data_IF_488984153356
#
_entry.id   IF_488984153356
#
_cell.length_a   1.000
_cell.length_b   1.000
_cell.length_c   1.000
_cell.angle_alpha   90.00
_cell.angle_beta   90.00
_cell.angle_gamma   90.00
#
_symmetry.space_group_name_H-M   'P 1'
#
loop_
_entity.id
_entity.type
_entity.pdbx_description
1 polymer ?
#
# COMPACT_ATOMS: atom_id res chain seq x y z
N UNK A 1 -24.67 13.00 -5.17
CA UNK A 1 -23.41 14.21 -4.73
C UNK A 1 -22.28 13.60 -5.11
N UNK A 2 -21.44 14.18 -5.85
CA UNK A 2 -20.24 14.15 -7.02
C UNK A 2 -19.30 13.59 -5.69
N UNK A 3 -19.08 12.03 -5.90
CA UNK A 3 -17.41 11.56 -5.67
C UNK A 3 -16.49 12.07 -7.01
N UNK A 4 -15.91 12.80 -6.65
CA UNK A 4 -15.03 13.31 -8.13
C UNK A 4 -13.80 12.30 -8.32
N UNK A 5 -13.81 11.57 -8.87
CA UNK A 5 -13.30 10.04 -9.56
C UNK A 5 -11.91 10.97 -9.94
N UNK A 6 -10.96 11.11 -9.20
CA UNK A 6 -9.45 11.46 -9.28
C UNK A 6 -8.76 9.70 -9.87
N UNK A 7 -8.75 10.14 -11.04
CA UNK A 7 -8.46 8.78 -11.69
C UNK A 7 -7.25 8.17 -10.35
N UNK A 8 -7.48 6.87 -10.11
CA UNK A 8 -6.49 6.30 -8.86
C UNK A 8 -5.38 6.30 -9.33
N UNK A 9 -3.77 7.38 -8.90
CA UNK A 9 -2.95 7.31 -9.46
C UNK A 9 -2.26 5.86 -9.17
N UNK A 10 -2.60 5.45 -8.38
CA UNK A 10 -2.33 3.55 -7.40
C UNK A 10 -3.54 2.99 -7.38
N UNK A 11 -3.44 1.79 -8.10
CA UNK A 11 -4.77 1.31 -8.52
C UNK A 11 -4.30 0.04 -7.60
N UNK A 12 -4.77 -1.01 -6.88
CA UNK A 12 -5.21 -2.57 -5.99
C UNK A 12 -5.42 -3.26 -6.69
N UNK A 13 -4.54 -4.06 -7.71
CA UNK A 13 -5.11 -4.77 -8.28
C UNK A 13 -5.90 -6.48 -7.55
N UNK A 14 -5.06 -6.83 -6.72
CA UNK A 14 -4.97 -7.84 -5.82
C UNK A 14 -4.64 -7.19 -4.23
N UNK A 15 -5.01 -7.96 -3.21
CA UNK A 15 -4.49 -7.84 -2.21
C UNK A 15 -5.10 -9.28 -1.22
N UNK A 16 -4.40 -9.78 -0.66
CA UNK A 16 -4.32 -11.33 0.41
C UNK A 16 -3.41 -11.50 1.19
N UNK A 17 -4.66 -11.09 2.59
CA UNK A 17 -4.47 -11.73 3.71
C UNK A 17 -4.33 -12.71 4.05
N UNK A 18 -3.20 -13.34 5.05
CA UNK A 18 -3.37 -14.71 5.39
C UNK A 18 -3.17 -15.07 6.50
N UNK A 19 -3.36 -15.59 7.54
CA UNK A 19 -4.84 -16.37 7.61
C UNK A 19 -5.97 -15.50 7.55
N UNK A 20 -6.83 -16.07 7.23
CA UNK A 20 -8.30 -15.61 6.75
C UNK A 20 -9.28 -16.04 8.24
N UNK A 21 -9.89 -15.72 8.85
CA UNK A 21 -9.81 -14.46 9.44
C UNK A 21 -8.55 -14.08 10.03
N UNK A 22 -8.27 -13.12 9.89
CA UNK A 22 -6.65 -12.19 10.48
C UNK A 22 -7.06 -12.34 12.30
N UNK A 23 -6.12 -13.16 12.76
CA UNK A 23 -6.12 -13.21 14.12
C UNK A 23 -4.93 -12.30 14.93
N UNK A 24 -5.02 -11.55 15.84
CA UNK A 24 -4.26 -10.42 16.14
C UNK A 24 -4.44 -10.41 17.83
N UNK A 25 -2.97 -10.82 18.51
CA UNK A 25 -2.01 -10.35 17.98
C UNK A 25 -1.40 -12.17 16.98
N UNK A 26 -0.76 -11.44 16.09
CA UNK A 26 -0.64 -12.50 14.91
C UNK A 26 0.31 -12.04 14.08
N UNK A 27 1.13 -13.16 13.25
CA UNK A 27 1.57 -12.67 12.22
C UNK A 27 0.78 -13.41 11.12
N UNK A 28 0.53 -11.90 9.97
CA UNK A 28 -0.44 -11.73 9.24
C UNK A 28 0.89 -11.31 7.47
N UNK A 29 0.51 -12.51 6.76
CA UNK A 29 0.89 -12.22 5.42
C UNK A 29 0.12 -12.00 4.55
N UNK A 30 1.07 -11.00 3.69
CA UNK A 30 0.18 -9.87 2.73
C UNK A 30 0.86 -10.01 1.72
N UNK A 31 0.11 -10.48 0.09
CA UNK A 31 0.37 -10.32 -1.08
C UNK A 31 -0.29 -9.01 -1.38
N UNK A 32 0.31 -7.93 -2.59
CA UNK A 32 -0.36 -7.08 -3.10
C UNK A 32 -0.10 -7.08 -4.59
N UNK A 33 -0.98 -6.75 -5.24
CA UNK A 33 -0.98 -6.39 -7.06
C UNK A 33 -1.16 -4.94 -6.95
N UNK A 34 -0.63 -4.19 -7.53
CA UNK A 34 -0.38 -2.89 -7.77
C UNK A 34 -0.57 -2.51 -8.91
N UNK A 35 -0.92 -1.42 -9.73
CA UNK A 35 -0.72 -0.59 -10.85
C UNK A 35 -0.53 1.12 -10.85
N UNK A 36 0.56 1.12 -11.02
CA UNK A 36 0.91 3.00 -10.58
C UNK A 36 0.52 3.73 -12.18
N UNK A 37 -0.71 4.22 -12.12
CA UNK A 37 -1.14 4.87 -13.83
C UNK A 37 -0.36 6.19 -14.28
N UNK A 38 0.23 7.05 -12.72
CA UNK A 38 0.85 8.44 -13.13
C UNK A 38 2.16 8.29 -12.02
N UNK A 39 3.55 8.81 -12.80
CA UNK A 39 4.32 8.49 -12.32
C UNK A 39 4.72 9.72 -10.77
N UNK A 40 5.11 9.19 -9.82
CA UNK A 40 4.96 9.39 -8.14
C UNK A 40 6.14 10.04 -7.97
N UNK A 41 6.86 11.43 -8.36
CA UNK A 41 7.83 12.15 -7.84
C UNK A 41 8.48 11.80 -6.40
N UNK A 42 9.83 12.34 -6.22
CA UNK A 42 10.04 12.26 -4.98
C UNK A 42 9.68 12.88 -4.26
N UNK A 43 8.58 14.05 -3.96
CA UNK A 43 8.31 15.01 -3.52
C UNK A 43 6.43 14.63 -2.77
N UNK A 44 6.05 13.29 -3.40
CA UNK A 44 4.76 12.63 -3.73
C UNK A 44 3.67 13.10 -1.85
N UNK A 45 3.07 13.47 -2.16
CA UNK A 45 2.05 13.85 -0.75
C UNK A 45 0.63 12.90 -0.94
N UNK A 46 0.73 11.83 -0.09
CA UNK A 46 -0.12 10.79 -0.84
C UNK A 46 -1.45 10.94 0.09
N UNK A 47 -2.35 10.98 -0.10
CA UNK A 47 -3.82 10.73 0.71
C UNK A 47 -4.01 9.27 0.49
N UNK A 48 -4.48 8.73 1.63
CA UNK A 48 -4.80 6.88 1.55
C UNK A 48 -5.91 7.15 2.19
N UNK A 49 -7.24 6.31 1.46
CA UNK A 49 -8.47 6.14 2.23
C UNK A 49 -8.88 5.10 2.28
N UNK A 50 -8.61 4.06 3.37
CA UNK A 50 -8.90 2.27 3.12
C UNK A 50 -10.57 2.25 4.23
N UNK A 51 -11.11 1.17 3.26
CA UNK A 51 -12.66 0.93 3.79
C UNK A 51 -12.77 -0.73 3.44
N UNK A 52 -13.18 -1.01 4.85
CA UNK A 52 -13.54 -3.00 4.84
C UNK A 52 -14.67 -2.45 4.66
N UNK A 53 -15.46 -3.41 4.01
CA UNK A 53 -17.10 -3.67 3.70
C UNK A 53 -17.23 -4.64 4.87
N UNK A 54 -18.51 -4.59 5.62
CA UNK A 54 -19.11 -5.58 6.75
C UNK A 54 -20.35 -5.34 6.51
N UNK A 55 -20.93 -6.36 5.87
CA UNK A 55 -22.65 -6.45 5.25
C UNK A 55 -22.71 -6.11 4.26
N UNK A 56 -23.38 -4.64 4.45
CA UNK A 56 -23.89 -3.88 3.28
C UNK A 56 -22.86 -2.84 3.58
N UNK A 57 -22.10 -2.18 4.61
CA UNK A 57 -21.83 -1.21 5.06
C UNK A 57 -20.10 -0.93 4.84
N UNK A 58 -19.71 0.30 4.11
CA UNK A 58 -18.13 0.89 4.54
C UNK A 58 -17.92 1.12 5.42
N UNK A 59 -17.14 0.62 6.21
CA UNK A 59 -16.42 1.41 7.67
C UNK A 59 -14.70 1.70 7.51
N UNK A 60 -14.63 3.47 7.25
CA UNK A 60 -13.38 3.73 7.46
C UNK A 60 -12.67 2.71 8.24
N UNK A 61 -11.13 2.82 7.63
CA UNK A 61 -10.27 2.29 8.93
C UNK A 61 -9.31 3.51 8.95
N UNK A 62 -9.70 4.50 10.34
CA UNK A 62 -9.18 5.46 10.84
C UNK A 62 -7.16 5.50 10.29
N UNK A 63 -6.77 6.36 10.84
CA UNK A 63 -5.17 6.41 10.57
C UNK A 63 -4.69 6.30 11.97
N UNK A 64 -3.99 4.85 12.47
CA UNK A 64 -3.41 4.69 13.84
C UNK A 64 -1.99 4.36 13.47
N UNK A 65 -1.20 4.89 13.71
CA UNK A 65 0.39 4.69 14.01
C UNK A 65 0.95 4.79 12.68
N UNK A 66 0.33 5.50 11.71
CA UNK A 66 0.45 5.72 10.33
C UNK A 66 0.23 3.89 9.87
N UNK A 67 -0.87 3.81 9.97
CA UNK A 67 -1.50 3.03 9.25
C UNK A 67 -2.90 3.08 9.33
N UNK A 68 -4.25 2.43 7.56
CA UNK A 68 -5.31 2.85 7.54
C UNK A 68 -5.32 4.12 6.62
N UNK A 69 -6.32 4.88 6.90
CA UNK A 69 -6.62 5.91 6.08
C UNK A 69 -5.63 7.20 6.55
N UNK A 70 -4.14 7.37 6.33
CA UNK A 70 -3.80 8.37 6.35
C UNK A 70 -3.54 9.54 4.96
N UNK A 71 -3.14 10.63 5.48
CA UNK A 71 -2.05 11.54 4.60
C UNK A 71 -0.42 11.44 4.71
N UNK A 72 0.32 10.98 3.70
CA UNK A 72 1.61 11.24 3.90
C UNK A 72 2.00 12.20 3.20
N UNK A 73 2.42 13.16 4.11
CA UNK A 73 3.36 14.81 3.28
C UNK A 73 4.31 14.29 2.56
N UNK A 74 5.38 13.16 2.35
CA UNK A 74 6.16 12.84 2.30
C UNK A 74 6.21 11.04 2.52
N UNK A 75 5.36 10.65 1.14
CA UNK A 75 5.40 8.97 0.69
C UNK A 75 6.42 8.05 0.71
N UNK A 76 7.29 8.64 0.05
CA UNK A 76 9.01 8.43 -0.50
C UNK A 76 9.31 8.23 0.83
N UNK A 77 9.46 9.38 1.72
CA UNK A 77 10.31 9.27 3.16
C UNK A 77 9.93 7.89 3.84
N UNK A 78 8.45 7.67 3.19
CA UNK A 78 7.67 6.43 4.58
C UNK A 78 7.87 5.18 3.85
N UNK A 79 7.94 5.24 2.29
CA UNK A 79 8.40 4.08 1.64
C UNK A 79 9.75 3.76 1.93
N UNK A 80 11.11 4.66 2.12
CA UNK A 80 12.45 4.57 2.14
C UNK A 80 12.35 3.92 4.04
N UNK A 81 11.26 4.53 4.99
CA UNK A 81 11.58 4.17 6.04
C UNK A 81 10.98 2.63 6.11
N UNK A 82 10.03 1.89 5.57
CA UNK A 82 9.22 0.82 5.94
C UNK A 82 9.99 -0.09 4.67
N UNK A 83 10.48 0.20 3.46
CA UNK A 83 11.30 -0.83 2.72
C UNK A 83 12.55 -0.71 3.07
N UNK A 84 13.38 0.36 3.18
CA UNK A 84 14.57 0.11 3.40
C UNK A 84 15.45 -1.00 4.15
N UNK A 85 14.87 -1.50 4.79
CA UNK A 85 15.45 -2.66 5.74
C UNK A 85 14.15 -3.91 5.11
N UNK A 86 14.12 -3.96 4.21
CA UNK A 86 13.50 -5.22 3.42
C UNK A 86 13.16 -5.42 1.86
N UNK A 87 13.40 -3.84 1.55
CA UNK A 87 14.05 -4.15 0.14
C UNK A 87 15.27 -4.61 -0.21
N UNK A 88 15.10 -6.11 -0.31
CA UNK A 88 15.88 -7.31 -1.01
C UNK A 88 16.22 -6.72 -2.34
N UNK A 89 17.34 -7.31 -2.57
CA UNK A 89 17.83 -7.32 -3.88
C UNK A 89 17.18 -7.75 -4.93
N UNK A 90 16.14 -8.88 -4.22
CA UNK A 90 14.79 -9.78 -4.97
C UNK A 90 14.09 -8.94 -5.57
N UNK A 91 13.80 -8.11 -4.28
CA UNK A 91 12.31 -6.57 -4.91
C UNK A 91 13.20 -5.55 -6.58
N UNK A 92 14.17 -5.46 -6.23
CA UNK A 92 15.26 -4.87 -7.15
C UNK A 92 15.13 -5.73 -8.55
N UNK A 93 15.56 -6.92 -8.59
CA UNK A 93 15.53 -8.10 -9.13
C UNK A 93 14.20 -7.99 -9.93
N UNK A 94 12.97 -8.19 -9.35
CA UNK A 94 11.68 -8.15 -10.21
C UNK A 94 11.07 -7.21 -10.54
N UNK A 95 11.94 -5.53 -10.60
CA UNK A 95 11.61 -4.31 -11.01
C UNK A 95 10.94 -3.36 -10.20
N UNK A 96 10.78 -3.78 -9.03
CA UNK A 96 9.71 -3.16 -7.85
C UNK A 96 10.70 -2.05 -7.54
N UNK A 97 9.87 -0.89 -7.94
CA UNK A 97 10.50 0.25 -7.17
C UNK A 97 10.45 0.80 -5.45
N UNK A 98 12.13 0.65 -4.84
CA UNK A 98 11.91 0.76 -3.38
C UNK A 98 12.13 1.65 -3.39
N UNK A 99 12.78 3.07 -4.40
CA UNK A 99 12.65 4.15 -3.45
C UNK A 99 11.80 5.30 -4.76
N UNK A 100 11.85 6.19 -4.43
CA UNK A 100 11.34 7.44 -5.78
C UNK A 100 12.64 8.14 -6.69
N UNK A 101 11.70 8.06 -7.55
CA UNK A 101 11.26 8.40 -8.18
C UNK A 101 10.09 7.20 -8.65
N UNK A 102 8.60 7.11 -8.54
CA UNK A 102 8.10 5.44 -8.98
C UNK A 102 7.35 5.73 -10.08
N UNK A 103 7.72 4.89 -11.37
CA UNK A 103 7.56 5.12 -12.76
C UNK A 103 6.14 4.05 -12.63
N UNK A 104 5.33 4.88 -13.73
CA UNK A 104 4.10 4.02 -14.29
C UNK A 104 4.47 2.53 -14.49
N UNK A 105 3.71 1.69 -13.95
CA UNK A 105 3.93 0.22 -13.96
C UNK A 105 2.91 -0.68 -13.14
N UNK A 106 2.65 -1.84 -13.36
CA UNK A 106 2.30 -2.86 -12.70
C UNK A 106 3.37 -3.48 -11.70
N UNK A 107 3.20 -3.70 -10.47
CA UNK A 107 4.14 -4.21 -9.49
C UNK A 107 3.76 -5.36 -8.60
N UNK A 108 3.94 -6.65 -8.60
CA UNK A 108 3.49 -7.49 -8.16
C UNK A 108 4.60 -7.57 -6.68
N UNK A 109 4.20 -7.14 -5.47
CA UNK A 109 4.77 -7.03 -4.54
C UNK A 109 5.04 -8.57 -4.00
N UNK A 110 6.22 -9.36 -3.51
CA UNK A 110 6.45 -10.55 -2.97
C UNK A 110 5.93 -10.30 -1.63
N UNK A 111 5.47 -11.46 -1.78
CA UNK A 111 4.00 -11.97 0.20
C UNK A 111 5.19 -11.60 1.19
N UNK A 112 4.67 -10.59 2.18
CA UNK A 112 5.35 -10.06 3.05
C UNK A 112 4.96 -10.58 4.62
N UNK A 113 5.49 -10.69 5.47
CA UNK A 113 5.51 -11.78 7.20
C UNK A 113 5.02 -10.58 7.77
N UNK A 114 4.30 -9.81 8.77
CA UNK A 114 3.96 -8.45 9.52
C UNK A 114 3.27 -9.14 10.59
N UNK A 115 4.06 -8.36 11.55
CA UNK A 115 3.72 -8.69 13.39
C UNK A 115 2.94 -8.01 13.92
N UNK A 116 1.67 -8.46 14.11
CA UNK A 116 1.02 -7.50 14.60
C UNK A 116 0.13 -7.60 15.67
#
# INVERSE_FOLDING_TARGET
MISEHIEDTIVINSLELAPDPVSMPGTVNVSLSLTVKRHLPSSTKLRLDVQKQIGSAWIPIPCVASYGSCTYDNFCNLLRGVMFSKCNKTMEDTGIPCDCPIPTGTFSVPTQSLVI
#
